data_IF_113045350939
#
_entry.id   IF_113045350939
#
_cell.length_a   1.000
_cell.length_b   1.000
_cell.length_c   1.000
_cell.angle_alpha   90.00
_cell.angle_beta   90.00
_cell.angle_gamma   90.00
#
_symmetry.space_group_name_H-M   'P 1'
#
loop_
_entity.id
_entity.type
_entity.pdbx_description
1 polymer ?
#
# COMPACT_ATOMS: atom_id res chain seq x y z
N UNK A 1 35.51 59.65 -25.61
CA UNK A 1 34.06 59.77 -25.68
C UNK A 1 33.41 58.99 -26.46
N UNK A 2 32.65 58.06 -25.61
CA UNK A 2 31.46 57.27 -25.97
C UNK A 2 31.35 56.13 -26.36
N UNK A 3 30.94 54.88 -25.71
CA UNK A 3 30.29 53.60 -26.09
C UNK A 3 31.17 52.37 -26.70
N UNK A 4 31.49 51.24 -25.55
CA UNK A 4 30.35 50.32 -25.15
C UNK A 4 29.23 49.80 -25.70
N UNK A 5 29.56 48.59 -26.80
CA UNK A 5 28.17 47.50 -26.12
C UNK A 5 28.11 46.30 -27.22
N UNK A 6 28.03 45.29 -27.21
CA UNK A 6 27.54 43.95 -27.37
C UNK A 6 28.55 43.25 -28.50
N UNK A 7 28.23 42.03 -28.23
CA UNK A 7 27.69 41.34 -27.55
C UNK A 7 28.51 39.36 -27.10
N UNK A 8 28.90 39.44 -25.61
CA UNK A 8 28.80 38.31 -25.64
C UNK A 8 27.64 37.20 -25.46
N UNK A 9 26.97 36.47 -26.60
CA UNK A 9 26.39 35.41 -25.81
C UNK A 9 26.99 34.04 -27.13
N UNK A 10 27.93 33.49 -26.25
CA UNK A 10 27.68 32.00 -26.64
C UNK A 10 28.24 31.48 -25.89
N UNK A 11 27.97 30.82 -24.55
CA UNK A 11 28.71 29.79 -23.86
C UNK A 11 27.37 29.76 -22.72
N UNK A 12 25.98 28.76 -23.69
CA UNK A 12 25.30 28.41 -22.27
C UNK A 12 25.25 26.82 -22.50
N UNK A 13 26.16 25.83 -22.79
CA UNK A 13 26.35 24.81 -22.86
C UNK A 13 25.70 24.19 -21.92
N UNK A 14 24.46 23.41 -22.19
CA UNK A 14 23.84 22.28 -20.91
C UNK A 14 24.74 21.81 -20.29
N UNK A 15 23.95 21.88 -18.77
CA UNK A 15 23.83 21.23 -17.75
C UNK A 15 22.52 20.23 -17.74
N UNK A 16 22.40 19.78 -18.19
CA UNK A 16 21.07 18.71 -18.28
C UNK A 16 21.38 17.70 -17.62
N UNK A 17 20.86 18.12 -15.95
CA UNK A 17 21.63 16.55 -14.95
C UNK A 17 20.80 15.62 -15.33
N UNK A 18 20.58 14.11 -15.53
CA UNK A 18 20.26 13.44 -15.28
C UNK A 18 19.13 12.72 -14.30
N UNK A 19 17.94 13.49 -14.15
CA UNK A 19 16.87 13.32 -12.68
C UNK A 19 16.80 11.84 -12.41
N UNK A 20 16.55 11.11 -14.00
CA UNK A 20 15.88 10.09 -14.50
C UNK A 20 16.31 8.91 -13.80
N UNK A 21 17.36 8.82 -13.31
CA UNK A 21 18.27 7.30 -13.32
C UNK A 21 17.75 6.75 -11.87
N UNK A 22 17.39 7.60 -11.47
CA UNK A 22 16.94 6.99 -9.56
C UNK A 22 15.76 6.14 -9.91
N UNK A 23 14.78 6.39 -10.87
CA UNK A 23 13.46 5.78 -10.72
C UNK A 23 13.58 4.22 -12.02
N UNK A 24 14.49 4.55 -13.03
CA UNK A 24 14.74 3.66 -13.54
C UNK A 24 15.36 2.23 -13.32
N UNK A 25 16.48 2.78 -11.94
CA UNK A 25 17.34 1.34 -11.59
C UNK A 25 16.46 0.70 -10.91
N UNK A 26 15.61 0.63 -10.16
CA UNK A 26 14.96 -0.20 -9.18
C UNK A 26 14.01 -0.89 -9.85
N UNK A 27 13.39 -0.47 -11.10
CA UNK A 27 12.08 -1.19 -11.96
C UNK A 27 13.00 -2.32 -13.15
N UNK A 28 14.12 -1.62 -13.38
CA UNK A 28 15.08 -2.43 -14.25
C UNK A 28 15.70 -3.34 -12.99
N UNK A 29 15.99 -3.67 -11.99
CA UNK A 29 16.51 -4.49 -11.18
C UNK A 29 15.41 -5.58 -10.99
N UNK A 30 14.48 -5.22 -10.60
CA UNK A 30 13.20 -6.31 -10.25
C UNK A 30 12.38 -6.66 -11.81
N UNK A 31 13.24 -6.15 -12.80
CA UNK A 31 12.55 -6.74 -13.85
C UNK A 31 12.55 -8.48 -14.03
N UNK A 32 13.57 -9.31 -13.72
CA UNK A 32 13.56 -10.38 -13.62
C UNK A 32 13.10 -11.24 -12.67
N UNK A 33 13.15 -10.77 -11.24
CA UNK A 33 12.27 -11.36 -10.38
C UNK A 33 10.89 -11.29 -10.61
N UNK A 34 10.17 -10.14 -11.16
CA UNK A 34 8.75 -10.38 -11.75
C UNK A 34 8.76 -10.76 -12.69
N UNK A 35 9.41 -11.37 -13.70
CA UNK A 35 9.34 -12.04 -14.96
C UNK A 35 8.69 -13.24 -14.35
N UNK A 36 9.88 -14.02 -13.59
CA UNK A 36 10.04 -15.37 -12.48
C UNK A 36 8.71 -15.79 -11.69
N UNK A 37 8.07 -14.23 -10.96
CA UNK A 37 6.99 -14.27 -10.55
C UNK A 37 5.48 -14.75 -11.31
N UNK A 38 5.66 -14.05 -12.26
CA UNK A 38 4.57 -13.92 -13.10
C UNK A 38 4.37 -15.45 -13.83
N UNK A 39 5.65 -15.53 -14.39
CA UNK A 39 5.95 -17.03 -14.81
C UNK A 39 5.74 -18.40 -13.87
N UNK A 40 5.18 -17.97 -12.75
CA UNK A 40 4.66 -19.23 -11.90
C UNK A 40 6.20 -19.50 -11.36
N UNK A 41 7.23 -19.36 -11.39
CA UNK A 41 9.13 -19.57 -11.03
C UNK A 41 9.43 -19.10 -9.52
N UNK A 42 8.05 -19.11 -8.65
CA UNK A 42 8.16 -18.89 -7.49
C UNK A 42 9.39 -18.90 -6.60
N UNK A 43 10.32 -20.43 -6.94
CA UNK A 43 11.47 -20.87 -6.28
C UNK A 43 12.75 -20.01 -6.67
N UNK A 44 12.86 -19.34 -7.86
CA UNK A 44 13.53 -18.99 -8.25
C UNK A 44 13.39 -17.31 -7.72
N UNK A 45 12.14 -16.70 -8.14
CA UNK A 45 11.67 -15.44 -7.88
C UNK A 45 12.18 -15.34 -6.03
N UNK A 46 12.64 -16.48 -5.35
CA UNK A 46 12.64 -16.20 -3.89
C UNK A 46 13.94 -16.66 -3.65
N UNK A 47 14.49 -17.27 -4.43
CA UNK A 47 16.07 -17.32 -4.49
C UNK A 47 16.75 -16.12 -5.19
N UNK A 48 16.50 -15.40 -5.82
CA UNK A 48 16.32 -14.07 -6.37
C UNK A 48 17.00 -13.12 -5.13
N UNK A 49 15.16 -12.86 -4.67
CA UNK A 49 15.30 -12.12 -3.19
C UNK A 49 16.31 -12.47 -2.22
N UNK A 50 16.54 -13.88 -1.93
CA UNK A 50 17.42 -14.16 -0.78
C UNK A 50 18.66 -13.63 -1.06
N UNK A 51 18.98 -13.42 -2.44
CA UNK A 51 20.29 -13.41 -2.71
C UNK A 51 20.70 -11.65 -2.57
N UNK A 52 19.41 -11.14 -2.92
CA UNK A 52 19.58 -9.49 -2.91
C UNK A 52 19.51 -9.04 -1.33
N UNK A 53 18.35 -9.66 -0.61
CA UNK A 53 18.87 -9.45 0.75
C UNK A 53 19.96 -9.43 1.19
N UNK A 54 20.91 -10.29 1.42
CA UNK A 54 22.32 -10.40 1.77
C UNK A 54 23.18 -9.53 1.64
N UNK A 55 23.08 -8.18 0.36
CA UNK A 55 23.40 -7.02 0.00
C UNK A 55 23.14 -5.86 1.50
N UNK A 56 24.32 -5.17 1.61
CA UNK A 56 23.80 -3.93 2.54
C UNK A 56 22.86 -2.73 1.37
N UNK A 57 21.96 -3.04 2.20
CA UNK A 57 21.42 -1.43 1.06
C UNK A 57 19.87 -0.95 1.93
N UNK A 58 19.48 0.29 1.22
CA UNK A 58 18.43 0.86 1.56
C UNK A 58 16.89 0.58 1.49
N UNK A 59 16.93 -0.66 0.13
CA UNK A 59 16.12 -1.12 -0.31
C UNK A 59 15.10 -2.25 0.35
N UNK A 60 15.82 -2.90 1.50
CA UNK A 60 15.87 -4.11 1.91
C UNK A 60 13.75 -4.57 2.71
N UNK A 61 13.37 -3.43 2.66
CA UNK A 61 12.15 -3.39 3.04
C UNK A 61 11.08 -3.41 2.20
N UNK A 62 11.54 -2.59 0.65
CA UNK A 62 10.34 -2.92 -0.05
C UNK A 62 10.57 -4.01 -1.31
N UNK A 63 11.93 -4.63 -0.91
CA UNK A 63 12.01 -6.13 -1.28
C UNK A 63 11.77 -6.91 -0.68
N UNK A 64 11.25 -6.97 1.11
CA UNK A 64 10.09 -7.43 1.68
C UNK A 64 8.71 -7.62 1.15
N UNK A 65 8.10 -6.97 0.87
CA UNK A 65 7.10 -6.65 0.17
C UNK A 65 6.92 -7.61 -1.19
N UNK A 66 7.78 -7.82 -2.25
CA UNK A 66 8.47 -8.34 -2.96
C UNK A 66 8.33 -9.79 -2.46
N UNK A 67 8.98 -10.11 -1.65
CA UNK A 67 8.79 -11.77 -0.63
C UNK A 67 7.67 -11.92 -0.39
N UNK A 68 7.17 -11.11 0.74
CA UNK A 68 5.37 -11.11 1.11
C UNK A 68 4.51 -11.91 0.20
N UNK A 69 4.69 -11.19 -1.27
CA UNK A 69 3.99 -11.93 -2.31
C UNK A 69 4.07 -13.05 -2.49
N UNK A 70 5.60 -13.18 -3.20
CA UNK A 70 6.48 -14.84 -2.81
C UNK A 70 5.54 -15.58 -1.97
N UNK A 71 5.86 -15.64 -0.94
CA UNK A 71 5.36 -16.36 0.20
C UNK A 71 4.20 -16.79 0.52
N UNK A 72 3.15 -15.99 -0.17
CA UNK A 72 1.82 -15.66 -0.08
C UNK A 72 1.68 -16.51 -1.04
N UNK A 73 1.67 -16.34 -2.72
CA UNK A 73 1.88 -17.41 -3.33
C UNK A 73 2.32 -18.71 -3.87
N UNK A 74 3.26 -18.74 -2.49
CA UNK A 74 3.96 -20.18 -2.51
C UNK A 74 3.13 -21.32 -1.53
N UNK A 75 2.20 -20.48 -0.81
CA UNK A 75 1.41 -21.22 -0.17
C UNK A 75 2.06 -21.17 1.79
N UNK A 76 2.31 -19.97 1.78
CA UNK A 76 3.12 -19.63 3.12
C UNK A 76 2.99 -18.50 4.00
N UNK A 77 0.87 -18.18 4.23
CA UNK A 77 0.45 -17.19 4.49
C UNK A 77 0.73 -16.81 5.30
N UNK A 78 1.42 -17.41 6.75
CA UNK A 78 2.35 -16.97 8.18
C UNK A 78 3.13 -16.63 8.17
N UNK A 79 3.73 -16.57 6.90
CA UNK A 79 5.49 -15.99 6.81
C UNK A 79 5.13 -15.14 5.75
N UNK A 80 4.43 -14.94 5.00
CA UNK A 80 4.07 -13.03 4.24
C UNK A 80 3.48 -12.33 5.70
N UNK A 81 2.58 -13.12 6.33
CA UNK A 81 2.39 -11.92 7.37
C UNK A 81 3.09 -11.52 8.13
N UNK A 82 4.61 -12.12 8.69
CA UNK A 82 5.34 -12.15 9.57
C UNK A 82 5.99 -11.02 9.09
N UNK A 83 6.62 -11.31 7.29
CA UNK A 83 7.17 -10.17 6.87
C UNK A 83 6.57 -9.09 6.57
N UNK A 84 5.60 -9.25 6.25
CA UNK A 84 4.32 -7.39 6.11
C UNK A 84 3.98 -7.19 7.56
N UNK A 85 4.29 -7.72 8.79
CA UNK A 85 4.10 -6.93 9.95
C UNK A 85 5.66 -6.14 9.88
N UNK A 86 6.31 -6.82 9.85
CA UNK A 86 8.12 -6.30 10.07
C UNK A 86 7.73 -4.75 8.88
N UNK A 87 7.71 -5.14 7.50
CA UNK A 87 7.47 -4.01 6.83
C UNK A 87 6.33 -2.64 7.44
N UNK A 88 5.42 -3.01 7.43
CA UNK A 88 5.07 -2.40 8.46
C UNK A 88 5.20 -1.39 9.76
N UNK A 89 5.84 -1.85 10.34
CA UNK A 89 6.25 -1.63 11.30
C UNK A 89 7.49 -0.45 11.30
N UNK A 90 8.44 -0.73 10.22
CA UNK A 90 9.24 -0.27 10.19
C UNK A 90 8.94 1.18 8.49
N UNK A 91 7.84 1.32 8.25
CA UNK A 91 6.98 2.33 7.76
C UNK A 91 6.57 3.08 8.48
N UNK A 92 6.04 2.20 9.69
CA UNK A 92 5.37 3.47 10.62
C UNK A 92 6.03 4.23 11.68
N UNK A 93 7.29 3.39 11.73
CA UNK A 93 8.20 4.20 12.49
C UNK A 93 9.42 5.30 11.96
N UNK A 94 9.41 4.93 10.50
CA UNK A 94 10.05 5.79 9.76
C UNK A 94 9.13 6.86 9.19
N UNK A 95 7.89 6.74 9.21
CA UNK A 95 6.75 7.86 9.00
C UNK A 95 7.05 8.72 10.04
N UNK A 96 6.68 8.21 11.49
CA UNK A 96 6.73 9.21 12.99
C UNK A 96 8.14 9.87 12.89
N UNK A 97 8.68 9.51 12.45
CA UNK A 97 10.41 10.14 12.77
C UNK A 97 10.30 11.09 11.56
N UNK A 98 10.21 10.89 10.50
CA UNK A 98 10.11 11.76 9.17
C UNK A 98 9.46 13.06 10.03
N UNK A 99 7.83 12.95 10.30
CA UNK A 99 7.50 14.02 11.36
C UNK A 99 7.68 14.62 12.25
N UNK A 100 8.46 14.01 13.27
CA UNK A 100 9.53 14.65 14.07
C UNK A 100 10.15 15.61 13.80
N UNK A 101 11.38 14.96 12.58
CA UNK A 101 12.49 15.79 12.16
C UNK A 101 12.32 16.69 11.16
N UNK A 102 10.96 17.14 10.87
CA UNK A 102 10.80 17.74 9.70
C UNK A 102 11.38 19.29 9.90
N UNK A 103 11.15 19.56 11.71
CA UNK A 103 11.87 20.76 11.60
C UNK A 103 13.11 20.70 11.81
N UNK A 104 13.91 19.92 11.32
CA UNK A 104 15.93 19.88 11.82
C UNK A 104 16.19 19.22 10.59
N UNK A 105 15.50 18.63 9.46
CA UNK A 105 15.46 18.01 8.49
C UNK A 105 16.13 19.19 7.46
N UNK A 106 15.99 20.30 7.37
CA UNK A 106 15.53 21.59 6.60
C UNK A 106 17.26 22.25 6.94
N UNK A 107 18.09 22.02 8.08
CA UNK A 107 18.97 22.13 8.29
C UNK A 107 20.48 20.86 7.98
N UNK A 108 19.83 20.03 7.57
CA UNK A 108 21.00 18.64 7.31
C UNK A 108 20.91 17.77 6.36
N UNK A 109 21.56 17.74 4.98
CA UNK A 109 21.67 17.30 4.12
C UNK A 109 20.28 15.94 4.03
N UNK A 110 19.65 16.02 2.85
CA UNK A 110 18.23 15.15 2.22
C UNK A 110 18.87 13.78 2.16
N UNK A 111 20.06 13.44 2.12
CA UNK A 111 20.25 11.99 1.27
C UNK A 111 20.33 10.85 1.62
N UNK A 112 19.77 11.36 3.17
CA UNK A 112 20.11 10.65 4.15
C UNK A 112 18.87 9.63 4.94
N UNK A 113 17.65 10.18 4.33
CA UNK A 113 16.44 9.70 4.53
C UNK A 113 15.93 8.22 4.21
N UNK A 114 15.60 7.31 5.33
CA UNK A 114 15.23 6.23 4.65
C UNK A 114 13.65 6.02 4.29
N UNK A 115 13.81 5.24 3.17
CA UNK A 115 12.23 5.16 2.28
C UNK A 115 11.03 4.81 3.89
N UNK A 116 10.22 6.11 3.69
CA UNK A 116 8.95 5.39 4.81
C UNK A 116 7.75 4.75 3.89
N UNK A 117 7.80 4.29 2.40
CA UNK A 117 6.53 3.83 1.94
C UNK A 117 5.64 4.99 1.21
N UNK A 118 5.24 4.57 0.61
CA UNK A 118 3.92 5.65 -0.54
C UNK A 118 2.99 5.25 0.30
N UNK A 119 2.24 6.23 0.75
CA UNK A 119 0.54 6.18 1.15
C UNK A 119 0.08 5.22 0.30
N UNK A 120 0.00 4.28 -0.56
CA UNK A 120 -0.76 3.51 -1.18
C UNK A 120 0.06 2.24 -0.29
N UNK A 121 1.20 2.38 -0.82
CA UNK A 121 1.99 0.53 0.18
C UNK A 121 1.61 0.60 1.50
N UNK A 122 1.47 1.65 2.31
CA UNK A 122 0.83 1.80 3.56
C UNK A 122 -0.22 1.01 3.74
N UNK A 123 -1.34 1.66 2.84
CA UNK A 123 -2.46 1.09 2.57
C UNK A 123 -2.76 -0.82 1.90
N UNK A 124 -1.69 -0.78 1.38
CA UNK A 124 -2.06 -2.22 0.67
C UNK A 124 -1.57 -3.14 1.46
N UNK A 125 -0.02 -2.64 2.63
CA UNK A 125 0.54 -3.78 3.73
C UNK A 125 -0.85 -4.28 4.17
N UNK A 126 -1.89 -3.37 4.27
CA UNK A 126 -2.83 -3.69 5.63
C UNK A 126 -3.49 -4.73 4.83
N UNK A 127 -3.92 -4.48 3.45
CA UNK A 127 -4.81 -5.19 3.03
C UNK A 127 -4.19 -7.01 2.97
N UNK A 128 -2.79 -6.93 2.17
CA UNK A 128 -2.26 -8.06 2.68
C UNK A 128 -2.13 -8.82 3.80
N UNK A 129 -1.68 -8.61 4.37
CA UNK A 129 -1.79 -8.41 6.14
C UNK A 129 -3.31 -9.08 6.68
N UNK A 130 -4.48 -8.38 6.23
CA UNK A 130 -6.05 -9.03 6.69
C UNK A 130 -5.70 -10.59 5.53
N UNK A 131 -5.34 -10.78 4.73
CA UNK A 131 -5.74 -11.94 3.50
C UNK A 131 -4.83 -12.57 3.87
N UNK A 132 -3.69 -12.46 4.37
CA UNK A 132 -2.75 -13.34 4.46
C UNK A 132 -3.02 -13.82 5.91
N UNK A 133 -3.34 -13.29 6.68
CA UNK A 133 -4.10 -14.15 8.27
C UNK A 133 -5.36 -14.68 7.89
N UNK A 134 -6.60 -14.49 7.12
CA UNK A 134 -7.25 -15.13 6.88
C UNK A 134 -7.07 -15.86 6.30
N UNK A 135 -6.16 -16.73 4.86
CA UNK A 135 -5.65 -17.64 4.87
C UNK A 135 -5.05 -18.33 5.47
N UNK A 136 -4.62 -18.28 6.58
CA UNK A 136 -4.35 -19.04 8.06
C UNK A 136 -5.08 -19.28 9.18
N UNK A 137 -5.11 -18.58 10.42
CA UNK A 137 -5.93 -18.81 10.92
C UNK A 137 -7.23 -18.20 11.49
N UNK A 138 -6.69 -16.58 10.69
CA UNK A 138 -8.68 -15.88 10.63
C UNK A 138 -8.38 -14.60 11.85
N UNK A 139 -7.66 -14.59 12.98
CA UNK A 139 -7.91 -14.24 14.53
C UNK A 139 -7.35 -12.58 13.83
N UNK A 140 -6.29 -12.53 13.37
CA UNK A 140 -6.33 -10.87 13.31
C UNK A 140 -6.87 -10.01 12.17
N UNK A 141 -7.36 -10.65 11.15
CA UNK A 141 -7.49 -10.47 9.83
C UNK A 141 -8.98 -9.07 10.03
N UNK A 142 -9.52 -9.42 11.09
CA UNK A 142 -10.70 -8.17 11.10
C UNK A 142 -10.19 -6.95 11.62
N UNK A 143 -8.84 -7.13 12.59
CA UNK A 143 -8.65 -5.78 12.73
C UNK A 143 -7.28 -4.85 12.02
N UNK A 144 -7.09 -6.41 11.04
CA UNK A 144 -6.31 -5.77 10.05
C UNK A 144 -7.27 -4.98 8.72
N UNK A 145 -8.23 -5.70 8.79
CA UNK A 145 -9.08 -4.99 7.45
C UNK A 145 -9.46 -3.62 7.72
N UNK A 146 -10.09 -3.31 9.38
CA UNK A 146 -10.14 -2.09 9.83
C UNK A 146 -9.25 -1.25 9.73
N UNK A 147 -7.83 -1.26 9.98
CA UNK A 147 -6.60 -0.62 9.79
C UNK A 147 -6.54 -0.24 8.45
N UNK A 148 -6.96 -0.78 7.44
CA UNK A 148 -7.07 0.13 5.87
C UNK A 148 -7.60 1.19 5.96
N UNK A 149 -9.07 1.26 6.78
CA UNK A 149 -9.56 2.35 6.77
C UNK A 149 -9.35 3.46 7.85
N UNK A 150 -8.25 3.20 8.36
CA UNK A 150 -7.81 4.02 9.44
C UNK A 150 -6.80 4.43 8.80
N UNK A 151 -5.77 3.93 8.22
CA UNK A 151 -4.88 4.59 7.65
C UNK A 151 -5.17 5.39 6.31
N UNK A 152 -6.01 5.48 5.71
CA UNK A 152 -6.36 6.23 4.27
C UNK A 152 -7.35 7.98 5.51
N UNK A 153 -7.44 6.98 6.41
CA UNK A 153 -8.25 8.41 6.93
C UNK A 153 -6.90 9.22 7.63
N UNK A 154 -5.84 8.57 8.32
CA UNK A 154 -4.54 9.33 8.71
C UNK A 154 -4.06 9.90 7.42
N UNK A 155 -3.74 9.54 6.41
CA UNK A 155 -3.16 10.07 5.53
C UNK A 155 -4.16 11.26 4.95
N UNK A 156 -5.19 11.26 5.13
CA UNK A 156 -5.73 12.51 5.02
C UNK A 156 -5.76 13.71 5.98
N UNK A 157 -5.67 12.94 7.16
CA UNK A 157 -6.10 14.02 8.27
C UNK A 157 -4.56 15.26 8.72
N UNK A 158 -3.42 14.20 8.12
CA UNK A 158 -2.25 14.61 8.06
C UNK A 158 -1.66 15.10 7.04
N UNK A 159 -2.51 15.19 6.13
CA UNK A 159 -2.29 15.42 4.68
C UNK A 159 -2.09 17.30 4.27
N UNK A 160 -2.48 17.84 5.53
CA UNK A 160 -2.31 19.60 5.67
C UNK A 160 -1.13 20.09 5.55
N UNK A 161 -0.53 21.03 4.33
CA UNK A 161 0.61 21.67 4.13
C UNK A 161 0.95 23.05 5.29
N UNK A 162 2.01 23.56 5.14
CA UNK A 162 2.18 24.39 6.23
C UNK A 162 1.24 26.11 5.74
N UNK A 163 0.50 25.93 4.34
CA UNK A 163 -0.62 27.30 4.27
C UNK A 163 -1.80 26.69 4.99
N UNK A 164 -1.90 25.66 5.18
CA UNK A 164 -3.01 24.74 6.08
C UNK A 164 -3.92 24.04 4.65
N UNK A 165 -3.74 24.30 3.89
CA UNK A 165 -4.30 23.34 2.52
C UNK A 165 -3.82 21.84 2.63
N UNK A 166 -4.40 20.90 2.21
CA UNK A 166 -4.98 19.35 2.61
C UNK A 166 -4.89 19.14 1.10
N UNK A 167 -3.84 18.91 0.49
CA UNK A 167 -3.97 18.41 -0.72
C UNK A 167 -4.56 16.49 -0.99
N UNK A 168 -4.38 16.14 0.30
CA UNK A 168 -4.62 14.95 0.67
C UNK A 168 -6.33 14.68 0.58
N UNK A 169 -7.24 15.51 0.76
CA UNK A 169 -8.52 15.71 0.78
C UNK A 169 -8.85 15.07 -0.26
N UNK A 170 -8.23 15.24 -1.91
CA UNK A 170 -8.58 13.71 -2.49
C UNK A 170 -8.11 12.71 -2.77
N UNK A 171 -7.30 12.27 -2.12
CA UNK A 171 -7.26 10.94 -1.77
C UNK A 171 -8.26 9.86 -2.56
N UNK A 172 -7.77 9.14 -3.26
CA UNK A 172 -8.72 8.19 -3.49
C UNK A 172 -8.23 7.08 -2.95
N UNK A 173 -9.78 6.79 -1.98
CA UNK A 173 -9.60 5.84 -1.16
C UNK A 173 -10.29 4.19 -2.18
N UNK A 174 -9.42 3.24 -1.25
CA UNK A 174 -9.83 1.92 -2.22
C UNK A 174 -11.06 1.57 -0.74
N UNK A 175 -11.76 0.62 -1.59
CA UNK A 175 -12.82 -0.26 -0.66
C UNK A 175 -11.93 -1.33 -0.19
N UNK A 176 -11.58 -2.02 -0.57
CA UNK A 176 -11.35 -3.64 -0.21
C UNK A 176 -11.76 -3.81 1.61
N UNK A 177 -10.46 -2.84 2.21
CA UNK A 177 -10.21 -2.83 3.46
C UNK A 177 -12.15 -2.71 4.06
N UNK A 178 -12.48 -1.49 3.78
CA UNK A 178 -14.20 -1.84 3.86
C UNK A 178 -14.79 -2.83 3.75
N UNK A 179 -14.76 -3.75 2.52
CA UNK A 179 -14.72 -4.46 1.80
C UNK A 179 -15.03 -6.10 2.81
N UNK A 180 -13.57 -6.33 3.23
CA UNK A 180 -13.09 -7.54 3.82
C UNK A 180 -13.79 -7.11 5.38
N UNK A 181 -13.97 -6.31 5.96
CA UNK A 181 -14.38 -5.91 7.46
C UNK A 181 -15.76 -5.93 7.22
N UNK A 182 -16.56 -5.86 6.33
CA UNK A 182 -17.49 -5.57 5.91
C UNK A 182 -18.41 -7.59 5.78
N UNK A 183 -17.89 -8.23 5.38
CA UNK A 183 -17.49 -9.81 5.05
C UNK A 183 -16.99 -10.33 6.39
N UNK A 184 -16.06 -10.10 7.11
CA UNK A 184 -16.19 -10.51 8.20
C UNK A 184 -17.21 -10.31 9.61
N UNK A 185 -17.51 -8.97 9.31
CA UNK A 185 -18.53 -8.92 10.54
C UNK A 185 -19.99 -10.04 9.94
N UNK A 186 -20.09 -9.74 8.90
CA UNK A 186 -21.38 -10.80 8.24
C UNK A 186 -20.91 -12.19 8.82
N UNK A 187 -19.85 -12.61 8.71
CA UNK A 187 -19.44 -14.47 9.06
C UNK A 187 -19.95 -15.04 10.31
N UNK A 188 -19.88 -13.34 11.37
CA UNK A 188 -20.01 -13.48 12.97
C UNK A 188 -21.63 -13.80 13.09
N UNK A 189 -22.67 -12.83 12.02
CA UNK A 189 -24.15 -12.68 12.36
C UNK A 189 -24.60 -11.75 13.41
N UNK A 190 -23.45 -11.10 14.32
CA UNK A 190 -23.06 -10.50 15.01
C UNK A 190 -23.68 -9.26 15.26
N UNK A 191 -23.22 -8.78 14.29
CA UNK A 191 -23.41 -7.34 14.06
C UNK A 191 -23.78 -6.43 12.80
N UNK A 192 -24.68 -6.66 12.00
CA UNK A 192 -25.19 -6.53 11.16
C UNK A 192 -24.74 -4.47 10.80
N UNK A 193 -25.41 -3.52 11.83
CA UNK A 193 -25.03 -2.24 12.01
C UNK A 193 -24.03 -1.95 11.13
N UNK A 194 -22.15 -2.80 11.81
CA UNK A 194 -21.36 -2.79 11.09
C UNK A 194 -21.19 -3.38 9.83
N UNK A 195 -21.94 -4.09 9.17
CA UNK A 195 -21.73 -4.91 7.92
C UNK A 195 -22.09 -3.70 7.33
N UNK A 196 -23.14 -3.26 7.48
CA UNK A 196 -24.08 -2.20 6.80
C UNK A 196 -22.97 -0.62 6.66
N UNK A 197 -22.32 -0.33 8.07
CA UNK A 197 -21.63 0.71 7.86
C UNK A 197 -20.52 0.56 7.08
N UNK A 198 -20.16 -0.99 6.91
CA UNK A 198 -18.81 -1.06 5.62
C UNK A 198 -18.68 -0.55 4.32
N UNK A 199 -20.57 -1.87 4.51
CA UNK A 199 -20.97 -1.41 3.06
C UNK A 199 -21.20 -0.68 2.28
N UNK A 200 -21.64 0.67 3.31
CA UNK A 200 -22.00 1.95 2.91
C UNK A 200 -20.27 2.95 2.44
N UNK A 201 -19.69 2.12 2.95
CA UNK A 201 -18.11 2.52 3.11
C UNK A 201 -17.93 2.85 1.39
N UNK A 202 -17.71 0.82 1.06
CA UNK A 202 -17.51 0.38 -0.07
C UNK A 202 -18.27 1.14 -1.35
N UNK A 203 -19.41 1.14 -1.45
CA UNK A 203 -20.94 2.31 -2.26
C UNK A 203 -19.98 3.31 -2.56
N UNK A 204 -19.83 4.31 -1.42
CA UNK A 204 -19.40 5.77 -1.47
C UNK A 204 -18.12 5.54 -2.01
N UNK A 205 -17.00 4.76 -1.75
CA UNK A 205 -16.07 5.00 -2.39
C UNK A 205 -15.52 4.28 -3.70
N UNK A 206 -16.40 3.38 -4.25
CA UNK A 206 -16.10 3.02 -5.33
C UNK A 206 -17.50 2.43 -5.53
N UNK A 207 -18.32 3.24 -6.09
CA UNK A 207 -20.05 3.19 -6.50
C UNK A 207 -19.99 2.20 -7.69
N UNK A 208 -19.18 1.66 -8.54
CA UNK A 208 -19.11 0.98 -9.83
C UNK A 208 -19.21 -0.24 -9.55
N UNK A 209 -18.63 -0.67 -7.97
CA UNK A 209 -18.08 -1.98 -7.83
C UNK A 209 -19.53 -2.71 -7.85
N UNK A 210 -19.53 -4.14 -8.78
CA UNK A 210 -20.76 -4.78 -9.15
C UNK A 210 -21.32 -5.15 -8.16
N UNK A 211 -21.15 -5.79 -7.39
CA UNK A 211 -21.40 -6.48 -6.18
C UNK A 211 -22.25 -5.29 -4.69
N UNK A 212 -21.26 -3.99 -4.67
CA UNK A 212 -21.58 -3.09 -3.58
C UNK A 212 -23.31 -2.76 -2.90
N UNK A 213 -23.89 -2.53 -3.90
CA UNK A 213 -25.43 -2.32 -3.69
C UNK A 213 -26.08 -3.09 -3.47
N UNK A 214 -25.75 -4.71 -3.79
CA UNK A 214 -26.36 -5.48 -3.26
C UNK A 214 -25.89 -6.51 -1.71
N UNK A 215 -24.85 -5.74 -1.68
CA UNK A 215 -23.82 -6.17 -0.39
C UNK A 215 -24.48 -5.59 0.66
N UNK A 216 -23.92 -3.95 0.19
CA UNK A 216 -25.04 -3.04 1.46
C UNK A 216 -26.69 -3.22 1.67
N UNK A 217 -27.34 -3.52 0.50
CA UNK A 217 -28.87 -3.96 1.10
C UNK A 217 -28.97 -5.42 1.96
N UNK A 218 -27.70 -6.58 1.40
CA UNK A 218 -28.04 -7.90 2.56
C UNK A 218 -27.73 -7.16 4.19
N UNK A 219 -26.53 -5.89 3.99
CA UNK A 219 -26.12 -5.56 5.39
C UNK A 219 -27.35 -5.09 6.05
N UNK A 220 -27.58 -4.16 5.45
CA UNK A 220 -28.99 -3.22 5.94
C UNK A 220 -30.32 -4.43 6.64
N UNK A 221 -30.89 -5.55 5.47
CA UNK A 221 -31.78 -6.22 6.00
C UNK A 221 -31.94 -7.49 6.72
N UNK A 222 -30.08 -7.34 7.77
CA UNK A 222 -29.97 -8.53 8.21
C UNK A 222 -29.79 -10.09 8.08
N UNK A 223 -29.95 -10.38 6.61
CA UNK A 223 -30.50 -11.41 6.14
C UNK A 223 -29.23 -11.80 5.00
N UNK A 224 -28.25 -12.24 5.41
CA UNK A 224 -26.93 -12.97 4.60
C UNK A 224 -27.57 -13.76 3.55
N UNK A 225 -28.43 -14.59 3.38
CA UNK A 225 -28.65 -15.86 2.59
C UNK A 225 -30.04 -16.35 2.39
N UNK A 226 -30.81 -16.66 1.18
CA UNK A 226 -31.87 -17.55 1.35
C UNK A 226 -31.61 -19.07 1.81
N UNK A 227 -32.56 -19.59 2.75
CA UNK A 227 -32.36 -21.07 3.40
C UNK A 227 -31.37 -21.80 2.81
N UNK A 228 -30.98 -22.51 2.76
CA UNK A 228 -30.16 -23.59 2.18
C UNK A 228 -29.07 -23.06 1.25
N UNK A 229 -28.60 -22.22 1.20
CA UNK A 229 -27.62 -21.36 0.32
C UNK A 229 -26.66 -20.50 1.66
N UNK A 230 -25.32 -20.02 1.20
CA UNK A 230 -24.42 -19.21 1.60
C UNK A 230 -24.09 -18.16 0.97
N UNK A 231 -23.23 -17.78 1.74
CA UNK A 231 -22.68 -16.45 0.73
C UNK A 231 -20.92 -16.97 0.43
N UNK A 232 -20.48 -16.79 -0.94
CA UNK A 232 -18.74 -17.03 -0.87
C UNK A 232 -17.86 -15.66 -1.29
N UNK A 233 -16.94 -15.43 -0.97
CA UNK A 233 -16.27 -14.54 -1.09
C UNK A 233 -15.34 -14.77 -1.93
N UNK A 234 -14.77 -14.73 -3.14
CA UNK A 234 -13.71 -14.68 -4.05
C UNK A 234 -12.87 -13.41 -4.44
N UNK A 235 -11.77 -13.35 -3.50
CA UNK A 235 -10.67 -12.75 -3.55
C UNK A 235 -9.40 -12.99 -4.88
N UNK A 236 -9.42 -12.75 -6.43
CA UNK A 236 -8.52 -12.38 -6.69
C UNK A 236 -7.49 -11.19 -7.22
N UNK A 237 -6.28 -12.09 -7.08
CA UNK A 237 -4.68 -10.61 -6.95
C UNK A 237 -4.48 -10.51 -8.90
N UNK A 238 -5.56 -10.24 -9.51
CA UNK A 238 -5.22 -9.70 -10.93
C UNK A 238 -4.29 -8.20 -10.82
N UNK A 239 -3.02 -8.46 -11.82
CA UNK A 239 -2.00 -7.85 -12.19
C UNK A 239 -1.79 -7.88 -13.51
#
# INVERSE_FOLDING_TARGET
>A
MGRFTSACRAFALAIWLPIAAGCATYADQLHELRLDFYGGHLVDAERQIAKRLERPGNEGDVLKLERALVELCSGRPKQAEQTLREVRDRFDHLEQKSVAEFGLAMLTDDKRLAYAGEDYEKVLIRVFLSLSNLMHDGGDAYAYALQVSDKQNQIIDTGADETGQNPKLAYKRVAVGAYLHGALCEQTHRDFDDVARSYTKVVSWQPEFAFGQADLHRGMSGRHSAPGNGVLYVFTLVG
#
